data_IF_218935931270
#
_entry.id   IF_218935931270
#
_cell.length_a   1.000
_cell.length_b   1.000
_cell.length_c   1.000
_cell.angle_alpha   90.00
_cell.angle_beta   90.00
_cell.angle_gamma   90.00
#
_symmetry.space_group_name_H-M   'P 1'
#
loop_
_entity.id
_entity.type
_entity.pdbx_description
1 polymer ?
#
# COMPACT_ATOMS: atom_id res chain seq x y z
N UNK A 1 -65.73 -38.60 18.93
CA UNK A 1 -65.71 -37.83 17.74
C UNK A 1 -64.84 -36.24 17.60
N UNK A 2 -63.62 -36.09 17.13
CA UNK A 2 -63.47 -34.42 16.86
C UNK A 2 -61.49 -34.31 17.46
N UNK A 3 -61.37 -34.38 16.27
CA UNK A 3 -59.54 -34.55 16.21
C UNK A 3 -59.16 -33.00 16.40
N UNK A 4 -57.74 -32.77 16.52
CA UNK A 4 -56.67 -32.12 16.18
C UNK A 4 -56.90 -30.64 15.54
N UNK A 5 -56.42 -29.54 16.44
CA UNK A 5 -56.13 -28.55 15.45
C UNK A 5 -55.19 -27.43 16.11
N UNK A 6 -53.26 -27.43 16.22
CA UNK A 6 -52.87 -25.91 16.02
C UNK A 6 -51.56 -26.25 16.54
N UNK A 7 -50.59 -26.49 16.21
CA UNK A 7 -49.54 -26.10 16.33
C UNK A 7 -49.24 -25.22 14.84
N UNK A 8 -48.37 -23.77 15.64
CA UNK A 8 -48.11 -22.90 14.57
C UNK A 8 -48.02 -21.57 15.37
N UNK A 9 -47.20 -20.97 15.61
CA UNK A 9 -45.92 -20.24 15.32
C UNK A 9 -45.42 -20.05 16.42
N UNK A 10 -44.15 -19.88 16.37
CA UNK A 10 -42.93 -19.37 16.81
C UNK A 10 -42.40 -18.42 16.38
N UNK A 11 -42.43 -16.98 16.60
CA UNK A 11 -41.41 -16.17 15.97
C UNK A 11 -41.24 -15.23 17.11
N UNK A 12 -39.91 -15.29 17.02
CA UNK A 12 -38.16 -14.74 17.25
C UNK A 12 -38.63 -13.44 18.39
N UNK A 13 -37.90 -13.32 19.45
CA UNK A 13 -37.56 -12.77 20.30
C UNK A 13 -35.97 -12.86 20.68
N UNK A 14 -35.28 -12.55 18.90
CA UNK A 14 -33.81 -12.10 19.28
C UNK A 14 -33.39 -11.09 19.21
N UNK A 15 -33.60 -10.69 20.77
CA UNK A 15 -32.79 -9.68 21.39
C UNK A 15 -31.16 -8.96 20.97
N UNK A 16 -31.08 -8.21 20.44
CA UNK A 16 -29.85 -7.27 20.17
C UNK A 16 -28.59 -7.66 20.87
N UNK A 17 -27.72 -8.94 21.08
CA UNK A 17 -26.89 -8.89 21.57
C UNK A 17 -25.60 -8.65 20.51
N UNK A 18 -25.54 -7.87 19.65
CA UNK A 18 -24.05 -7.11 19.15
C UNK A 18 -23.64 -5.88 19.70
N UNK A 19 -22.37 -5.95 20.06
CA UNK A 19 -22.16 -4.43 20.90
C UNK A 19 -21.66 -4.95 22.42
N UNK A 20 -20.76 -6.01 23.20
CA UNK A 20 -19.86 -6.31 23.87
C UNK A 20 -19.24 -7.23 24.19
N UNK A 21 -17.41 -7.24 24.43
CA UNK A 21 -16.68 -8.13 24.64
C UNK A 21 -16.66 -9.55 23.73
N UNK A 22 -16.16 -9.39 22.89
CA UNK A 22 -15.47 -10.40 22.54
C UNK A 22 -14.25 -10.81 23.26
N UNK A 23 -14.26 -11.87 23.41
CA UNK A 23 -12.83 -12.33 24.47
C UNK A 23 -12.05 -12.37 22.93
N UNK A 24 -10.77 -12.14 23.69
CA UNK A 24 -9.44 -11.79 22.86
C UNK A 24 -9.24 -13.23 22.43
N UNK A 25 -10.10 -14.31 21.52
CA UNK A 25 -9.71 -15.15 20.65
C UNK A 25 -8.34 -14.65 19.85
N UNK A 26 -6.96 -15.40 20.33
CA UNK A 26 -6.13 -15.38 20.16
C UNK A 26 -6.08 -14.79 18.80
N UNK A 27 -5.37 -13.63 18.71
CA UNK A 27 -5.72 -12.42 17.54
C UNK A 27 -4.69 -13.65 16.47
N UNK A 28 -5.27 -13.99 15.56
CA UNK A 28 -4.51 -14.56 14.29
C UNK A 28 -3.79 -12.96 13.59
N UNK A 29 -2.33 -13.90 12.92
CA UNK A 29 -1.93 -12.36 12.19
C UNK A 29 -3.01 -12.33 11.17
N UNK A 30 -3.88 -13.38 10.74
CA UNK A 30 -4.73 -12.68 9.60
C UNK A 30 -5.90 -12.09 10.20
N UNK A 31 -6.20 -12.12 11.31
CA UNK A 31 -7.58 -11.26 11.92
C UNK A 31 -7.07 -9.99 12.13
N UNK A 32 -5.44 -9.42 12.56
CA UNK A 32 -4.63 -8.25 12.85
C UNK A 32 -4.60 -7.72 11.66
N UNK A 33 -4.55 -8.11 10.27
CA UNK A 33 -4.41 -7.80 9.18
C UNK A 33 -5.98 -7.42 8.36
N UNK A 34 -6.83 -8.32 8.53
CA UNK A 34 -8.02 -8.07 8.57
C UNK A 34 -9.09 -7.01 8.76
N UNK A 35 -8.64 -6.02 10.48
CA UNK A 35 -8.48 -5.19 10.92
C UNK A 35 -8.45 -3.84 10.62
N UNK A 36 -6.94 -4.01 9.81
CA UNK A 36 -6.69 -2.91 9.72
C UNK A 36 -6.84 -2.92 7.96
N UNK A 37 -6.96 -3.62 7.54
CA UNK A 37 -7.85 -3.90 6.23
C UNK A 37 -9.10 -2.80 6.28
N UNK A 38 -10.25 -3.57 6.80
CA UNK A 38 -11.45 -2.83 7.40
C UNK A 38 -11.54 -1.34 7.64
N UNK A 39 -10.30 -0.89 8.10
CA UNK A 39 -10.33 0.20 9.33
C UNK A 39 -9.87 1.53 8.04
N UNK A 40 -9.25 0.99 6.81
CA UNK A 40 -8.51 1.47 6.03
C UNK A 40 -9.48 1.85 5.05
N UNK A 41 -10.11 0.69 4.83
CA UNK A 41 -10.93 0.53 4.02
C UNK A 41 -12.69 1.64 3.88
N UNK A 42 -12.83 1.40 5.56
CA UNK A 42 -13.57 2.61 5.67
C UNK A 42 -13.14 4.11 6.14
N UNK A 43 -12.08 4.33 6.13
CA UNK A 43 -11.32 5.50 5.75
C UNK A 43 -10.78 5.69 7.60
N UNK A 44 -11.44 4.83 8.83
CA UNK A 44 -11.10 5.35 10.29
C UNK A 44 -9.34 4.96 10.59
N UNK A 45 -8.83 6.15 10.13
CA UNK A 45 -7.07 5.87 10.29
C UNK A 45 -7.35 5.86 11.62
N UNK A 46 -7.58 6.11 12.53
CA UNK A 46 -6.92 5.85 14.08
C UNK A 46 -7.39 4.09 14.53
N UNK A 47 -8.09 3.87 13.99
CA UNK A 47 -8.78 2.44 14.26
C UNK A 47 -7.73 1.93 13.57
N UNK A 48 -7.21 2.47 12.04
CA UNK A 48 -6.18 1.62 11.21
C UNK A 48 -4.83 1.43 12.24
N UNK A 49 -4.02 2.42 12.78
CA UNK A 49 -3.17 2.85 12.93
C UNK A 49 -3.03 1.83 14.83
N UNK A 50 -4.05 1.62 15.04
CA UNK A 50 -4.41 0.61 15.70
C UNK A 50 -3.59 -0.69 16.10
N UNK A 51 -3.72 -1.29 14.38
CA UNK A 51 -3.02 -2.72 14.14
C UNK A 51 -1.80 -2.49 13.32
N UNK A 52 -1.10 -1.17 13.32
CA UNK A 52 -0.32 -0.97 12.99
C UNK A 52 1.20 -0.80 14.08
N UNK A 53 2.51 -1.67 13.76
CA UNK A 53 3.19 -2.03 14.86
C UNK A 53 4.09 -0.85 15.14
N UNK A 54 4.07 -0.38 16.30
CA UNK A 54 5.09 0.19 17.09
C UNK A 54 5.80 1.03 16.00
N UNK A 55 6.81 0.75 15.37
CA UNK A 55 7.88 1.50 14.55
C UNK A 55 7.03 2.01 13.44
N UNK A 56 6.72 1.39 12.92
CA UNK A 56 5.56 1.96 11.74
C UNK A 56 4.63 2.85 11.98
N UNK A 57 3.91 2.26 13.30
CA UNK A 57 2.89 3.37 13.69
C UNK A 57 3.30 5.32 14.36
N UNK A 58 4.61 4.85 14.22
CA UNK A 58 5.19 6.55 15.27
C UNK A 58 5.36 6.80 13.67
N UNK A 59 6.47 6.27 12.75
CA UNK A 59 6.47 7.02 11.42
C UNK A 59 5.28 7.59 10.85
N UNK A 60 4.07 6.97 11.05
CA UNK A 60 2.64 7.28 10.56
C UNK A 60 2.44 8.35 11.35
N UNK A 61 2.67 8.47 12.56
CA UNK A 61 1.96 9.25 13.48
C UNK A 61 2.75 10.39 13.31
N UNK A 62 4.19 10.72 13.24
CA UNK A 62 4.98 11.44 13.08
C UNK A 62 4.69 12.56 11.62
N UNK A 63 4.13 11.87 10.59
CA UNK A 63 3.59 12.69 9.34
C UNK A 63 2.25 13.77 9.53
N UNK A 64 2.39 14.91 9.42
CA UNK A 64 1.33 15.41 9.63
C UNK A 64 -0.22 14.74 8.99
N UNK A 65 -1.30 15.27 10.21
CA UNK A 65 -2.39 15.02 9.60
C UNK A 65 -3.25 14.92 8.56
N UNK A 66 -3.10 16.02 7.37
CA UNK A 66 -3.36 15.99 5.93
C UNK A 66 -2.22 15.05 5.19
N UNK A 67 -1.25 14.90 5.23
CA UNK A 67 -0.81 13.55 4.90
C UNK A 67 -1.02 12.36 4.79
N UNK A 68 -1.37 12.25 6.06
CA UNK A 68 -1.27 10.83 6.80
C UNK A 68 -2.79 10.47 6.17
N UNK A 69 -3.56 11.48 6.14
CA UNK A 69 -5.24 11.14 5.40
C UNK A 69 -4.82 10.84 4.02
N UNK A 70 -3.84 11.78 3.15
CA UNK A 70 -3.83 11.52 1.89
C UNK A 70 -3.35 10.02 1.66
N UNK A 71 -2.36 9.78 2.16
CA UNK A 71 -1.55 8.37 2.68
C UNK A 71 -2.77 7.49 2.56
N UNK A 72 -3.87 6.96 3.38
CA UNK A 72 -4.40 5.96 3.95
C UNK A 72 -6.01 6.22 2.72
N UNK A 73 -6.26 7.42 2.36
CA UNK A 73 -6.99 7.67 1.16
C UNK A 73 -6.38 6.81 0.17
N UNK A 74 -5.64 7.19 -0.73
CA UNK A 74 -4.63 6.91 -1.85
C UNK A 74 -4.66 4.87 -0.84
N UNK A 75 -4.43 4.21 -0.04
CA UNK A 75 -3.95 3.09 0.18
C UNK A 75 -5.49 2.88 0.08
N UNK A 76 -6.86 3.02 0.27
CA UNK A 76 -7.96 3.00 0.16
C UNK A 76 -8.64 2.65 -1.36
N UNK A 77 -7.69 3.65 -1.99
CA UNK A 77 -8.41 3.26 -3.39
C UNK A 77 -7.25 2.49 -3.94
N UNK A 78 -6.74 2.40 -3.81
CA UNK A 78 -5.19 1.17 -4.23
C UNK A 78 -5.48 0.00 -4.44
N UNK A 79 -5.96 -0.83 -2.60
CA UNK A 79 -6.60 -1.93 -2.57
C UNK A 79 -7.68 -2.55 -2.69
N UNK A 80 -7.35 -3.78 -3.11
CA UNK A 80 -8.69 -4.81 -3.26
C UNK A 80 -10.08 -4.69 -1.89
N UNK A 81 -11.05 -4.16 -2.29
CA UNK A 81 -12.63 -4.06 -1.51
C UNK A 81 -12.21 -5.29 -0.97
N UNK A 82 -11.97 -6.59 -0.93
CA UNK A 82 -11.93 -8.37 -0.96
C UNK A 82 -10.73 -9.21 -1.24
N UNK A 83 -10.37 -9.66 -0.14
CA UNK A 83 -8.84 -10.32 -0.52
C UNK A 83 -8.94 -12.14 -0.43
N UNK A 84 -8.58 -13.06 -0.62
CA UNK A 84 -8.82 -14.18 -0.16
C UNK A 84 -6.90 -14.66 0.26
N UNK A 85 -6.47 -14.63 1.49
CA UNK A 85 -5.00 -15.44 1.70
C UNK A 85 -4.62 -17.15 1.18
N UNK A 86 -3.42 -16.60 0.83
CA UNK A 86 -2.98 -17.73 -0.55
C UNK A 86 -1.54 -18.45 0.72
N UNK A 87 -1.18 -17.64 1.57
CA UNK A 87 -0.25 -18.43 2.29
C UNK A 87 0.02 -17.69 3.52
N UNK A 88 0.76 -18.00 4.33
CA UNK A 88 0.60 -17.38 5.90
C UNK A 88 1.72 -18.63 6.50
N UNK A 89 2.64 -17.93 6.98
CA UNK A 89 3.72 -18.62 7.62
C UNK A 89 3.77 -17.69 9.11
N UNK A 90 3.95 -18.34 9.73
CA UNK A 90 4.07 -18.06 11.76
C UNK A 90 5.69 -18.53 11.82
N UNK A 91 6.36 -18.01 12.83
CA UNK A 91 7.69 -18.08 13.19
C UNK A 91 7.92 -17.20 14.50
N UNK A 92 7.49 -18.24 15.21
CA UNK A 92 7.69 -17.60 17.30
C UNK A 92 6.79 -16.23 17.22
N UNK A 93 6.83 -14.88 17.32
CA UNK A 93 6.60 -13.51 17.29
C UNK A 93 6.27 -13.11 15.82
N UNK A 94 6.57 -13.26 14.64
CA UNK A 94 6.50 -13.23 13.61
C UNK A 94 5.90 -14.02 12.70
N UNK A 95 5.20 -13.13 12.16
CA UNK A 95 4.29 -13.63 10.56
C UNK A 95 4.48 -13.31 9.74
N UNK A 96 4.38 -13.92 7.94
CA UNK A 96 3.83 -13.34 6.86
C UNK A 96 2.73 -13.82 6.31
N UNK A 97 1.89 -12.77 5.80
CA UNK A 97 1.10 -13.52 5.30
C UNK A 97 0.98 -12.83 3.27
N UNK A 98 0.56 -14.04 2.66
CA UNK A 98 0.56 -13.66 1.42
C UNK A 98 -0.98 -13.32 1.06
N UNK A 99 -1.58 -12.54 0.12
CA UNK A 99 -3.29 -12.46 0.07
C UNK A 99 -2.85 -12.23 -1.26
N UNK A 100 -4.23 -12.75 -2.36
CA UNK A 100 -4.63 -12.07 -3.51
C UNK A 100 -6.09 -11.43 -3.71
N UNK A 101 -6.37 -10.32 -4.60
CA UNK A 101 -7.32 -9.65 -4.39
C UNK A 101 -7.87 -8.82 -5.49
N UNK A 102 -8.96 -8.56 -6.28
CA UNK A 102 -8.74 -7.96 -7.78
C UNK A 102 -8.83 -6.34 -6.87
N UNK A 103 -8.23 -5.54 -7.53
CA UNK A 103 -7.98 -3.65 -7.02
C UNK A 103 -8.72 -3.41 -8.94
N UNK A 104 -9.64 -2.28 -8.64
CA UNK A 104 -10.25 -1.45 -9.43
C UNK A 104 -9.67 -0.20 -9.32
N UNK A 105 -8.57 -0.16 -9.72
CA UNK A 105 -7.76 1.26 -9.91
C UNK A 105 -8.06 1.96 -10.84
N UNK A 106 -8.27 3.50 -10.86
CA UNK A 106 -7.95 3.84 -12.38
C UNK A 106 -9.11 2.96 -13.52
N UNK A 107 -10.12 2.96 -13.30
CA UNK A 107 -10.82 1.89 -14.11
C UNK A 107 -10.60 0.79 -14.79
N UNK A 108 -9.32 0.02 -14.43
CA UNK A 108 -8.77 -1.31 -14.70
C UNK A 108 -9.25 -2.50 -13.92
N UNK A 109 -9.84 -3.44 -13.82
CA UNK A 109 -9.46 -4.32 -12.77
C UNK A 109 -8.25 -5.18 -13.21
N UNK A 110 -7.29 -5.45 -12.06
CA UNK A 110 -6.12 -6.24 -12.01
C UNK A 110 -6.05 -6.94 -10.87
N UNK A 111 -5.48 -7.88 -10.84
CA UNK A 111 -4.69 -8.96 -9.93
C UNK A 111 -3.99 -8.10 -9.32
N UNK A 112 -4.04 -7.95 -7.82
CA UNK A 112 -3.43 -7.79 -6.63
C UNK A 112 -2.93 -8.84 -5.62
N UNK A 113 -0.93 -8.12 -5.04
CA UNK A 113 -0.90 -9.36 -4.61
C UNK A 113 -0.73 -8.59 -3.16
N UNK A 114 -1.11 -9.16 -2.33
CA UNK A 114 -0.18 -8.69 -0.76
C UNK A 114 0.76 -9.08 -0.09
N UNK A 115 1.82 -8.27 -0.05
CA UNK A 115 2.78 -9.12 0.85
C UNK A 115 2.45 -8.34 2.12
N UNK A 116 2.37 -9.18 3.09
CA UNK A 116 2.38 -8.37 4.78
C UNK A 116 3.40 -9.20 5.42
N UNK A 117 4.12 -8.47 6.62
CA UNK A 117 4.97 -9.03 7.69
C UNK A 117 4.35 -8.45 8.84
N UNK A 118 3.96 -9.19 10.12
CA UNK A 118 3.24 -8.57 11.23
C UNK A 118 4.31 -9.17 12.13
N UNK A 119 4.13 -8.78 13.49
CA UNK A 119 4.83 -9.18 14.57
C UNK A 119 4.01 -9.10 15.79
N UNK A 120 4.10 -10.17 16.74
CA UNK A 120 3.40 -9.75 18.32
C UNK A 120 4.09 -8.89 19.07
N UNK A 121 3.34 -7.80 19.33
CA UNK A 121 3.59 -6.63 20.09
C UNK A 121 3.24 -7.34 21.61
N UNK A 122 3.53 -7.68 22.86
CA UNK A 122 2.65 -8.42 23.66
C UNK A 122 2.08 -9.47 23.41
N UNK A 123 0.62 -9.55 23.47
CA UNK A 123 -0.59 -10.58 23.51
C UNK A 123 -0.46 -10.57 21.85
N UNK A 124 -0.99 -9.16 21.34
CA UNK A 124 -1.46 -8.81 20.31
C UNK A 124 -0.45 -8.94 19.09
N UNK A 125 -0.66 -9.43 18.07
CA UNK A 125 -0.24 -8.90 16.04
C UNK A 125 -0.58 -8.07 16.07
N UNK A 126 0.35 -7.40 15.65
CA UNK A 126 1.01 -5.89 14.46
C UNK A 126 0.88 -5.71 13.42
N UNK A 127 0.61 -5.22 12.84
CA UNK A 127 1.19 -5.13 11.15
C UNK A 127 2.42 -4.17 10.70
N UNK A 128 3.64 -5.12 10.42
CA UNK A 128 5.07 -4.52 10.50
C UNK A 128 5.41 -3.71 9.47
N UNK A 129 4.60 -4.51 8.29
CA UNK A 129 4.50 -3.67 6.93
C UNK A 129 3.55 -3.87 6.12
N UNK A 130 3.09 -3.56 4.83
CA UNK A 130 2.14 -4.32 4.43
C UNK A 130 2.07 -3.45 2.60
N UNK A 131 2.44 -4.34 2.00
CA UNK A 131 2.47 -3.80 0.03
C UNK A 131 1.57 -4.57 -0.89
N UNK A 132 0.85 -4.01 -1.23
CA UNK A 132 -0.55 -4.29 -2.34
C UNK A 132 0.59 -4.01 -4.06
N UNK A 133 0.93 -4.94 -4.80
CA UNK A 133 1.13 -4.68 -5.65
C UNK A 133 0.73 -5.76 -7.21
N UNK A 134 1.15 -5.71 -8.43
CA UNK A 134 0.28 -6.42 -9.58
C UNK A 134 1.29 -7.49 -9.88
N UNK A 135 2.40 -7.75 -8.87
CA UNK A 135 3.58 -8.23 -9.32
C UNK A 135 3.27 -9.39 -8.21
N UNK A 136 3.38 -10.88 -9.15
CA UNK A 136 2.95 -12.28 -8.14
C UNK A 136 4.06 -12.48 -6.80
N UNK A 137 4.16 -12.60 -5.75
CA UNK A 137 5.09 -12.89 -4.72
C UNK A 137 6.18 -13.90 -5.17
N UNK A 138 7.64 -13.96 -5.01
CA UNK A 138 8.12 -15.19 -5.18
C UNK A 138 7.99 -16.25 -4.43
N UNK A 139 7.68 -15.89 -3.47
CA UNK A 139 6.87 -16.96 -2.70
C UNK A 139 6.20 -17.89 -2.73
N UNK A 140 5.07 -17.62 -4.18
CA UNK A 140 4.21 -17.92 -4.69
C UNK A 140 4.44 -18.44 -6.28
N UNK A 141 5.93 -18.76 -6.50
CA UNK A 141 6.21 -19.18 -8.03
C UNK A 141 6.85 -20.78 -7.55
N UNK A 142 6.55 -21.09 -8.76
CA UNK A 142 7.76 -22.61 -7.96
C UNK A 142 8.84 -22.65 -8.20
N UNK A 143 9.52 -23.22 -6.90
CA UNK A 143 10.91 -22.84 -6.66
C UNK A 143 11.32 -23.33 -8.24
N UNK A 144 12.39 -22.59 -8.70
CA UNK A 144 13.11 -23.08 -9.89
C UNK A 144 13.97 -23.82 -9.21
N UNK A 145 13.73 -25.06 -9.74
CA UNK A 145 14.42 -26.56 -9.78
C UNK A 145 15.90 -26.05 -9.80
N UNK A 146 16.44 -26.36 -8.59
CA UNK A 146 18.01 -25.47 -8.16
C UNK A 146 18.70 -25.90 -9.28
N UNK A 147 18.14 -24.37 -10.27
CA UNK A 147 19.21 -24.53 -11.40
C UNK A 147 20.93 -24.28 -10.85
N UNK A 148 21.70 -25.17 -10.65
CA UNK A 148 22.59 -25.25 -9.68
C UNK A 148 23.49 -23.95 -9.89
N UNK A 149 23.87 -24.00 -8.66
CA UNK A 149 24.41 -22.50 -8.45
C UNK A 149 25.79 -22.33 -9.49
N UNK A 150 25.11 -21.56 -10.14
CA UNK A 150 26.85 -20.90 -10.91
C UNK A 150 27.64 -20.64 -9.99
N UNK A 151 29.05 -21.01 -10.06
CA UNK A 151 29.56 -20.30 -9.11
C UNK A 151 30.18 -18.80 -9.56
N UNK A 152 29.78 -17.89 -9.14
CA UNK A 152 30.14 -17.05 -9.35
C UNK A 152 31.59 -16.83 -9.75
N UNK A 153 31.63 -16.59 -11.18
CA UNK A 153 33.17 -16.53 -11.44
C UNK A 153 33.53 -15.08 -11.16
N UNK A 154 34.99 -15.41 -10.32
CA UNK A 154 35.19 -13.72 -10.19
C UNK A 154 35.48 -13.04 -12.05
N UNK A 155 34.99 -11.95 -11.17
CA UNK A 155 34.88 -10.41 -12.53
C UNK A 155 36.21 -11.03 -12.54
N UNK A 156 36.73 -10.45 -14.05
CA UNK A 156 37.60 -10.64 -14.91
C UNK A 156 38.48 -9.09 -14.26
N UNK A 157 39.40 -9.11 -13.79
CA UNK A 157 40.37 -7.71 -13.46
C UNK A 157 40.41 -7.01 -14.91
N UNK A 158 39.75 -5.66 -14.88
CA UNK A 158 39.85 -5.15 -16.51
C UNK A 158 41.12 -4.70 -16.01
N UNK A 159 42.16 -5.22 -17.17
CA UNK A 159 43.58 -5.10 -17.02
C UNK A 159 43.56 -3.63 -17.92
N UNK A 160 43.62 -3.07 -16.80
CA UNK A 160 44.21 -1.01 -17.04
C UNK A 160 45.57 -1.40 -17.82
N UNK A 161 45.52 -1.50 -19.30
CA UNK A 161 46.55 -1.24 -19.95
C UNK A 161 46.11 -0.31 -21.59
N UNK A 162 46.38 0.88 -21.05
CA UNK A 162 46.72 2.03 -22.25
C UNK A 162 48.26 2.44 -21.61
N UNK A 163 49.18 1.84 -22.07
CA UNK A 163 49.54 2.19 -23.30
C UNK A 163 51.19 3.53 -22.84
N UNK A 164 51.92 3.10 -22.68
CA UNK A 164 53.29 3.25 -22.99
C UNK A 164 53.65 4.87 -22.66
N UNK A 165 55.02 5.04 -21.77
CA UNK A 165 56.44 5.58 -22.29
C UNK A 165 56.27 7.48 -22.51
N UNK A 166 56.43 8.39 -20.85
CA UNK A 166 57.59 8.63 -21.28
C UNK A 166 58.54 8.79 -19.88
N UNK A 167 60.20 9.24 -19.69
CA UNK A 167 60.76 9.12 -18.65
C UNK A 167 61.22 10.55 -18.04
N UNK A 168 61.63 10.42 -16.61
CA UNK A 168 61.78 11.18 -15.90
C UNK A 168 60.80 11.32 -14.98
N UNK A 169 61.91 10.78 -13.47
CA UNK A 169 62.43 11.93 -13.02
C UNK A 169 61.96 13.07 -11.87
N UNK A 170 61.62 13.16 -10.86
CA UNK A 170 62.01 14.01 -9.45
C UNK A 170 60.96 13.79 -8.38
N UNK A 171 61.47 12.82 -7.02
CA UNK A 171 60.80 12.72 -6.41
C UNK A 171 61.07 13.88 -5.15
N UNK A 172 61.08 15.01 -5.37
CA UNK A 172 61.29 16.37 -4.92
C UNK A 172 60.13 17.43 -4.77
N UNK A 173 59.18 17.47 -5.09
CA UNK A 173 57.70 18.46 -4.78
C UNK A 173 57.21 18.70 -3.94
N UNK A 174 57.06 19.45 -3.33
CA UNK A 174 55.87 19.48 -2.02
C UNK A 174 54.55 20.52 -2.55
N UNK A 175 53.55 19.30 -2.36
CA UNK A 175 51.95 20.19 -3.09
C UNK A 175 51.70 20.94 -2.56
N UNK A 176 51.86 22.29 -3.45
CA UNK A 176 51.10 23.18 -3.17
C UNK A 176 49.91 23.29 -3.36
N UNK A 177 49.25 23.42 -2.63
CA UNK A 177 47.36 23.65 -3.08
C UNK A 177 46.89 24.23 -3.66
N UNK A 178 45.69 23.97 -5.04
CA UNK A 178 45.07 24.95 -5.51
C UNK A 178 43.84 24.95 -5.29
N UNK A 179 43.21 25.43 -4.12
CA UNK A 179 42.09 27.43 -4.47
C UNK A 179 40.86 26.93 -5.17
N UNK A 180 39.94 27.00 -4.51
CA UNK A 180 38.73 26.72 -5.16
C UNK A 180 38.57 27.88 -5.87
N UNK A 181 37.79 27.65 -6.98
CA UNK A 181 37.36 28.83 -7.85
C UNK A 181 35.89 28.24 -8.25
N UNK A 182 35.19 28.96 -7.71
CA UNK A 182 33.61 29.50 -7.52
C UNK A 182 32.80 28.38 -9.00
N UNK A 183 31.54 27.80 -9.02
CA UNK A 183 30.94 27.46 -9.94
C UNK A 183 29.64 28.24 -9.81
N UNK A 184 29.40 29.26 -10.09
CA UNK A 184 27.93 29.55 -10.95
C UNK A 184 26.88 29.15 -10.65
N UNK A 185 25.40 29.76 -9.67
CA UNK A 185 24.35 29.58 -9.75
C UNK A 185 23.87 29.07 -11.08
N UNK A 186 22.96 27.86 -11.33
CA UNK A 186 22.29 27.50 -12.14
C UNK A 186 20.95 28.68 -12.03
N UNK A 187 20.16 28.53 -12.75
CA UNK A 187 19.31 29.71 -13.41
C UNK A 187 17.94 28.99 -12.97
N UNK A 188 16.93 29.45 -12.11
CA UNK A 188 15.42 28.53 -12.10
C UNK A 188 14.69 28.06 -12.88
N UNK A 189 14.22 26.78 -13.30
CA UNK A 189 13.23 26.59 -14.43
C UNK A 189 11.95 27.69 -14.00
N UNK A 190 11.71 28.10 -16.01
CA UNK A 190 10.38 28.70 -16.15
C UNK A 190 9.32 27.95 -15.71
N UNK A 191 8.38 28.68 -15.09
CA UNK A 191 6.85 27.88 -14.99
C UNK A 191 6.15 27.81 -16.30
N UNK A 192 6.12 26.57 -16.27
CA UNK A 192 4.95 25.91 -17.10
C UNK A 192 3.96 26.56 -17.33
N UNK A 193 2.62 26.75 -18.36
CA UNK A 193 1.85 27.39 -18.37
C UNK A 193 0.88 26.44 -17.79
N UNK A 194 0.19 27.02 -16.75
CA UNK A 194 -1.07 26.33 -16.20
C UNK A 194 -2.26 26.31 -17.17
N UNK A 195 -2.90 25.18 -17.66
CA UNK A 195 -3.63 24.50 -18.02
C UNK A 195 -4.75 25.04 -17.80
N UNK A 196 -5.48 25.68 -17.87
CA UNK A 196 -6.98 26.59 -17.18
C UNK A 196 -7.51 25.19 -17.30
N UNK A 197 -8.95 24.83 -16.26
CA UNK A 197 -9.70 23.62 -16.86
C UNK A 197 -10.27 23.88 -17.86
N UNK A 198 -10.47 22.57 -18.52
CA UNK A 198 -11.29 22.85 -19.71
C UNK A 198 -12.67 23.14 -19.83
N UNK A 199 -13.29 23.85 -20.42
CA UNK A 199 -14.76 24.75 -20.40
C UNK A 199 -15.63 23.34 -19.94
N UNK A 200 -15.96 22.21 -20.23
CA UNK A 200 -16.56 21.35 -19.93
C UNK A 200 -16.51 20.98 -18.11
N UNK A 201 -15.16 21.59 -17.76
CA UNK A 201 -15.27 21.00 -16.60
C UNK A 201 -16.02 21.75 -15.08
N UNK A 202 -15.91 23.17 -15.73
CA UNK A 202 -17.19 24.07 -15.19
C UNK A 202 -18.38 24.05 -14.99
N UNK A 203 -19.21 23.40 -16.24
CA UNK A 203 -20.52 22.89 -16.37
C UNK A 203 -21.15 22.33 -15.92
N UNK A 204 -20.38 20.81 -15.75
CA UNK A 204 -21.04 19.70 -14.70
C UNK A 204 -21.21 19.98 -13.30
N UNK A 205 -20.51 20.78 -12.57
CA UNK A 205 -20.99 21.43 -11.35
C UNK A 205 -22.03 22.37 -11.09
N UNK A 206 -22.55 22.97 -12.61
CA UNK A 206 -23.81 23.52 -12.48
C UNK A 206 -25.20 22.45 -12.59
N UNK A 207 -24.62 21.67 -13.03
CA UNK A 207 -25.88 20.40 -13.20
C UNK A 207 -26.42 19.72 -11.85
N UNK A 208 -25.37 19.72 -10.91
CA UNK A 208 -25.09 19.61 -9.11
C UNK A 208 -26.36 20.26 -8.54
N UNK A 209 -26.31 21.59 -8.88
CA UNK A 209 -27.33 22.31 -8.13
C UNK A 209 -28.83 21.75 -8.57
N UNK A 210 -29.37 21.36 -9.46
CA UNK A 210 -30.64 21.32 -9.78
C UNK A 210 -31.41 20.50 -8.70
N UNK A 211 -32.26 20.74 -8.48
CA UNK A 211 -33.17 20.24 -7.12
C UNK A 211 -33.61 18.44 -7.35
N UNK A 212 -33.90 17.94 -8.44
CA UNK A 212 -34.33 16.29 -8.33
C UNK A 212 -32.95 15.85 -9.10
N UNK A 213 -32.70 14.26 -8.82
CA UNK A 213 -32.50 13.72 -9.51
C UNK A 213 -32.46 12.84 -10.69
N UNK A 214 -33.21 13.42 -11.28
CA UNK A 214 -33.59 13.25 -12.80
C UNK A 214 -33.55 14.39 -13.99
N UNK A 215 -33.72 15.96 -13.00
CA UNK A 215 -32.44 17.01 -13.81
C UNK A 215 -31.32 16.88 -13.65
N UNK A 216 -30.40 16.61 -12.94
CA UNK A 216 -29.39 15.91 -12.81
C UNK A 216 -28.64 15.43 -13.67
N UNK A 217 -29.44 14.17 -13.90
CA UNK A 217 -29.17 12.92 -15.07
C UNK A 217 -28.92 13.53 -16.57
N UNK A 218 -30.08 14.44 -16.53
CA UNK A 218 -30.58 14.98 -17.89
C UNK A 218 -29.72 15.82 -18.23
N UNK A 219 -29.39 16.47 -17.19
CA UNK A 219 -27.89 17.77 -17.66
C UNK A 219 -26.81 17.05 -17.69
N UNK A 220 -26.37 16.28 -17.13
CA UNK A 220 -24.93 15.30 -17.32
C UNK A 220 -25.03 14.70 -18.92
N UNK A 221 -25.98 14.54 -19.24
CA UNK A 221 -26.13 13.62 -20.81
C UNK A 221 -25.49 14.99 -21.73
N UNK A 222 -26.32 15.76 -21.68
CA UNK A 222 -25.79 17.04 -22.62
C UNK A 222 -24.05 16.72 -22.42
N UNK A 223 -23.29 16.73 -21.55
CA UNK A 223 -21.89 17.05 -21.51
C UNK A 223 -21.10 15.48 -21.39
N UNK A 224 -22.06 14.64 -21.83
CA UNK A 224 -21.19 13.22 -22.46
C UNK A 224 -20.59 13.05 -24.11
#
# INVERSE_FOLDING_TARGET
MGIDMGMRDAVVGLALALLSGGALAQETPEAAYAQLHAATLAGKIDAALGFVAGPLRADLAAKPQAEREGLFRTLAQTMPKTYRVLNKSVDGDAAQLIATGVSEYQGGRTEAYLSASLRKEGETWKVASWVWSSQKPAALLPKPAAAAAVPSAPLPAQESKILRRMPGSDPNAPPTPPTNIAAKPAAAPAAAPTRGPSRAHLDARECLKLPTDSAIRACAEKYR
#
